data_IF_812543471701
#
_entry.id   IF_812543471701
#
_cell.length_a   1.000
_cell.length_b   1.000
_cell.length_c   1.000
_cell.angle_alpha   90.00
_cell.angle_beta   90.00
_cell.angle_gamma   90.00
#
_symmetry.space_group_name_H-M   'P 1'
#
loop_
_entity.id
_entity.type
_entity.pdbx_description
1 polymer ?
#
# COMPACT_ATOMS: atom_id res chain seq x y z
N UNK A 1 -7.91 -22.31 18.14
CA UNK A 1 -8.57 -20.91 17.25
C UNK A 1 -9.11 -20.17 18.60
N UNK A 2 -8.52 -19.30 19.09
CA UNK A 2 -9.18 -18.93 20.68
C UNK A 2 -9.83 -18.39 19.93
N UNK A 3 -11.63 -18.12 20.20
CA UNK A 3 -12.32 -17.03 19.94
C UNK A 3 -11.98 -16.27 20.78
N UNK A 4 -11.51 -14.99 20.08
CA UNK A 4 -11.15 -13.62 21.07
C UNK A 4 -13.21 -13.04 20.62
N UNK A 5 -13.35 -12.64 21.90
CA UNK A 5 -14.80 -12.22 21.32
C UNK A 5 -14.23 -10.89 20.93
N UNK A 6 -14.83 -10.39 20.05
CA UNK A 6 -14.86 -9.35 18.94
C UNK A 6 -15.58 -8.47 20.08
N UNK A 7 -15.30 -6.78 20.44
CA UNK A 7 -15.84 -5.66 20.37
C UNK A 7 -17.08 -5.74 19.69
N UNK A 8 -18.30 -5.32 20.28
CA UNK A 8 -19.06 -5.48 19.90
C UNK A 8 -19.44 -3.99 17.94
N UNK A 9 -18.71 -3.05 18.50
CA UNK A 9 -18.56 -2.45 17.33
C UNK A 9 -17.81 -3.29 16.06
N UNK A 10 -16.64 -4.28 16.23
CA UNK A 10 -15.69 -4.46 15.33
C UNK A 10 -17.06 -6.16 14.97
N UNK A 11 -17.96 -6.79 15.43
CA UNK A 11 -18.64 -7.57 15.37
C UNK A 11 -19.67 -7.22 14.44
N UNK A 12 -20.41 -5.82 14.53
CA UNK A 12 -21.38 -5.66 13.77
C UNK A 12 -20.51 -5.01 12.62
N UNK A 13 -19.22 -4.59 12.48
CA UNK A 13 -19.06 -4.10 11.30
C UNK A 13 -18.66 -5.59 10.38
N UNK A 14 -17.93 -6.44 11.08
CA UNK A 14 -17.95 -7.38 10.62
C UNK A 14 -19.03 -8.74 10.00
N UNK A 15 -20.32 -8.03 10.55
CA UNK A 15 -21.67 -8.57 9.95
C UNK A 15 -22.18 -7.46 8.30
N UNK A 16 -21.76 -6.42 9.12
CA UNK A 16 -22.24 -5.79 7.78
C UNK A 16 -21.23 -5.46 6.48
N UNK A 17 -19.88 -5.72 6.42
CA UNK A 17 -19.33 -5.29 5.20
C UNK A 17 -19.15 -7.27 4.30
N UNK A 18 -19.34 -7.64 3.36
CA UNK A 18 -19.61 -8.69 3.08
C UNK A 18 -18.36 -9.07 1.93
N UNK A 19 -17.85 -7.89 1.97
CA UNK A 19 -17.02 -8.09 0.58
C UNK A 19 -15.49 -6.94 0.56
N UNK A 20 -14.41 -6.79 0.09
CA UNK A 20 -13.28 -5.71 0.55
C UNK A 20 -13.58 -4.61 -0.20
N UNK A 21 -13.98 -3.49 1.06
CA UNK A 21 -14.18 -2.24 1.00
C UNK A 21 -12.54 -1.56 1.29
N UNK A 22 -13.03 -0.25 0.64
CA UNK A 22 -12.22 1.15 0.83
C UNK A 22 -12.94 1.62 2.34
N UNK A 23 -12.35 1.54 3.35
CA UNK A 23 -12.65 2.28 4.37
C UNK A 23 -12.13 3.75 4.71
N UNK A 24 -13.36 4.79 4.20
CA UNK A 24 -13.12 5.84 3.55
C UNK A 24 -12.35 6.88 4.70
N UNK A 25 -12.59 6.89 5.94
CA UNK A 25 -11.86 7.82 6.88
C UNK A 25 -10.23 7.56 7.48
N UNK A 26 -10.00 6.32 6.56
CA UNK A 26 -8.05 5.92 6.89
C UNK A 26 -7.93 5.52 4.99
N UNK A 27 -8.60 5.11 4.63
CA UNK A 27 -8.01 4.52 3.27
C UNK A 27 -7.58 3.21 3.30
N UNK A 28 -7.89 2.47 4.49
CA UNK A 28 -7.47 0.85 4.57
C UNK A 28 -8.22 0.24 3.61
N UNK A 29 -7.65 -1.06 3.42
CA UNK A 29 -9.20 -1.52 2.67
C UNK A 29 -9.32 -2.60 3.90
N UNK A 30 -10.80 -3.09 4.17
CA UNK A 30 -11.37 -4.24 5.01
C UNK A 30 -12.23 -4.88 4.51
N UNK A 31 -12.02 -6.13 5.10
CA UNK A 31 -13.63 -7.13 4.91
C UNK A 31 -12.89 -8.21 4.61
N UNK A 32 -14.31 -9.46 4.62
CA UNK A 32 -13.33 -10.69 4.13
C UNK A 32 -12.70 -11.12 2.89
N UNK A 33 -11.43 -12.10 2.90
CA UNK A 33 -11.11 -12.37 1.71
C UNK A 33 -11.38 -13.95 1.47
N UNK A 34 -11.53 -14.57 0.48
CA UNK A 34 -12.15 -15.27 0.60
C UNK A 34 -10.46 -15.85 -1.05
N UNK A 35 -10.14 -17.16 0.26
CA UNK A 35 -9.12 -17.88 -0.35
C UNK A 35 -9.35 -19.30 -1.52
N UNK A 36 -8.82 -18.83 -3.04
CA UNK A 36 -9.31 -19.51 -4.29
C UNK A 36 -8.95 -20.87 -3.32
N UNK A 37 -8.35 -21.55 -2.70
CA UNK A 37 -7.95 -23.06 -2.28
C UNK A 37 -8.98 -23.29 -1.48
N UNK A 38 -9.48 -22.76 -0.32
CA UNK A 38 -10.29 -23.18 0.50
C UNK A 38 -11.56 -22.53 0.41
N UNK A 39 -12.84 -23.15 -0.03
CA UNK A 39 -14.16 -23.00 0.25
C UNK A 39 -14.65 -22.58 1.29
N UNK A 40 -14.40 -22.85 2.64
CA UNK A 40 -14.60 -22.89 3.99
C UNK A 40 -14.61 -21.87 4.84
N UNK A 41 -13.09 -21.32 4.18
CA UNK A 41 -12.80 -19.79 5.29
C UNK A 41 -12.21 -18.70 4.94
N UNK A 42 -13.21 -18.12 4.56
CA UNK A 42 -13.06 -16.17 4.62
C UNK A 42 -11.83 -16.11 6.32
N UNK A 43 -10.92 -15.22 5.52
CA UNK A 43 -9.84 -14.72 6.39
C UNK A 43 -10.89 -12.98 6.49
N UNK A 44 -10.17 -12.27 7.93
CA UNK A 44 -11.09 -10.78 7.67
C UNK A 44 -9.89 -10.64 7.30
N UNK A 45 -9.50 -9.60 6.71
CA UNK A 45 -8.53 -8.17 6.36
C UNK A 45 -8.95 -7.03 7.68
N UNK A 46 -8.19 -6.85 8.53
CA UNK A 46 -8.40 -5.51 9.38
C UNK A 46 -7.83 -4.36 8.57
N UNK A 47 -8.54 -2.96 9.02
CA UNK A 47 -7.83 -2.06 9.13
C UNK A 47 -7.68 -1.00 10.36
N UNK A 48 -6.42 -0.06 10.43
CA UNK A 48 -5.98 0.70 12.02
C UNK A 48 -7.17 0.97 12.62
N UNK A 49 -8.30 1.48 12.21
CA UNK A 49 -9.30 1.75 12.80
C UNK A 49 -10.30 0.98 13.13
N UNK A 50 -10.23 -0.43 13.63
CA UNK A 50 -10.77 -1.40 14.05
C UNK A 50 -10.24 -1.66 15.79
N UNK A 51 -10.74 -1.78 16.61
CA UNK A 51 -10.49 -1.98 18.32
C UNK A 51 -9.28 -2.92 18.38
N UNK A 52 -9.93 -4.46 17.49
CA UNK A 52 -9.08 -5.52 17.49
C UNK A 52 -9.03 -6.21 16.22
N UNK A 53 -7.88 -5.76 15.57
CA UNK A 53 -7.42 -5.78 13.95
C UNK A 53 -6.83 -7.76 13.64
N UNK A 54 -7.43 -8.16 13.33
CA UNK A 54 -7.18 -9.75 12.96
C UNK A 54 -5.78 -9.73 12.69
N UNK A 55 -5.04 -10.39 13.03
CA UNK A 55 -3.86 -11.25 12.96
C UNK A 55 -3.54 -12.60 12.43
N UNK A 56 -2.64 -12.67 11.42
CA UNK A 56 -2.96 -13.89 10.95
C UNK A 56 -1.65 -14.65 11.20
N UNK A 57 -1.18 -15.79 12.17
CA UNK A 57 -0.13 -16.39 12.42
C UNK A 57 0.82 -17.20 11.62
N UNK A 58 0.44 -17.32 10.33
CA UNK A 58 1.24 -18.15 9.42
C UNK A 58 2.01 -16.99 8.26
N UNK A 59 1.69 -15.02 8.53
CA UNK A 59 1.96 -14.41 7.65
C UNK A 59 2.73 -13.54 8.47
N UNK A 60 4.19 -12.74 8.35
CA UNK A 60 4.59 -11.67 8.97
C UNK A 60 3.67 -10.33 8.27
N UNK A 61 2.71 -10.15 7.61
CA UNK A 61 1.71 -9.12 7.60
C UNK A 61 0.71 -9.40 7.21
N UNK A 62 -0.10 -9.28 8.54
CA UNK A 62 -2.14 -9.54 8.25
C UNK A 62 -2.88 -8.80 7.12
N UNK A 63 -2.12 -8.71 6.38
CA UNK A 63 -2.72 -7.93 4.93
C UNK A 63 -2.32 -8.51 3.63
N UNK A 64 -3.47 -8.77 2.61
CA UNK A 64 -3.24 -9.22 1.13
C UNK A 64 -3.47 -7.98 0.22
N UNK A 65 -4.30 -7.06 0.12
CA UNK A 65 -4.68 -6.04 -0.15
C UNK A 65 -4.54 -4.73 0.61
N UNK A 66 -3.99 -3.70 -0.05
CA UNK A 66 -3.79 -2.28 0.43
C UNK A 66 -3.87 -1.59 -0.98
N UNK A 67 -4.75 -0.35 -0.93
CA UNK A 67 -4.43 1.06 -2.03
C UNK A 67 -3.33 1.41 -2.43
N UNK A 68 -3.06 0.98 -3.86
CA UNK A 68 -1.43 1.45 -4.35
C UNK A 68 -1.24 2.91 -3.61
N UNK A 69 0.00 2.88 -3.11
CA UNK A 69 0.60 4.25 -2.49
C UNK A 69 0.64 5.27 -3.31
N UNK A 70 1.16 5.09 -4.63
CA UNK A 70 0.83 6.36 -5.90
C UNK A 70 -0.47 6.42 -6.49
N UNK A 71 -0.92 5.82 -7.11
CA UNK A 71 -2.45 6.13 -7.75
C UNK A 71 -3.58 6.37 -7.14
N UNK A 72 -3.38 4.98 -5.90
CA UNK A 72 -4.52 4.94 -4.96
C UNK A 72 -5.19 4.06 -5.44
N UNK A 73 -5.60 3.53 -7.36
CA UNK A 73 -6.66 3.47 -7.56
C UNK A 73 -6.84 1.44 -7.59
N UNK A 74 -5.63 1.29 -7.97
CA UNK A 74 -5.48 -0.05 -8.26
C UNK A 74 -5.02 -0.75 -6.64
N UNK A 75 -4.95 -2.07 -6.39
CA UNK A 75 -4.64 -2.52 -5.24
C UNK A 75 -3.29 -3.25 -5.64
N UNK A 76 -2.36 -2.90 -4.33
CA UNK A 76 -1.32 -3.46 -4.21
C UNK A 76 -1.01 -4.08 -2.97
N UNK A 77 0.28 -4.93 -2.51
CA UNK A 77 0.30 -5.11 -1.45
C UNK A 77 0.58 -6.80 -1.11
N UNK A 78 0.50 -7.53 -0.11
CA UNK A 78 0.60 -8.98 -0.11
C UNK A 78 0.97 -9.10 1.53
N UNK A 79 1.14 -10.49 1.89
CA UNK A 79 0.98 -11.24 3.26
C UNK A 79 2.59 -11.16 3.30
N UNK A 80 3.22 -10.94 2.81
CA UNK A 80 4.91 -10.53 3.23
C UNK A 80 5.30 -9.16 3.29
N UNK A 81 6.76 -9.33 4.41
CA UNK A 81 7.31 -7.95 3.88
C UNK A 81 7.60 -7.88 2.92
N UNK A 82 8.38 -8.77 2.21
CA UNK A 82 8.72 -8.90 0.57
C UNK A 82 7.48 -8.44 0.09
N UNK A 83 6.75 -7.35 -0.05
CA UNK A 83 5.46 -7.40 -1.02
C UNK A 83 5.56 -5.49 -1.42
N UNK A 84 5.37 -5.54 -2.50
CA UNK A 84 5.14 -3.99 -2.84
C UNK A 84 4.01 -3.29 -2.36
N UNK A 85 4.34 -1.85 -2.12
CA UNK A 85 3.23 -0.93 -1.78
C UNK A 85 2.20 -0.23 -2.67
N UNK A 86 2.99 -0.58 -4.09
CA UNK A 86 2.16 0.04 -5.46
C UNK A 86 2.05 -1.45 -6.29
N UNK A 87 1.18 -1.13 -7.46
CA UNK A 87 0.26 -1.50 -7.85
C UNK A 87 1.81 -1.67 -9.58
N UNK A 88 1.25 -2.75 -10.24
CA UNK A 88 2.07 -3.25 -11.18
C UNK A 88 2.68 -1.88 -12.39
N UNK A 89 1.63 -1.44 -12.37
CA UNK A 89 1.71 0.20 -13.44
C UNK A 89 2.51 1.02 -12.90
N UNK A 90 2.46 1.31 -11.48
CA UNK A 90 2.97 2.41 -10.52
C UNK A 90 4.30 2.21 -10.27
N UNK A 91 4.53 0.58 -10.57
CA UNK A 91 6.14 0.31 -10.56
C UNK A 91 6.64 -0.05 -11.61
N UNK A 92 6.14 -0.08 -12.48
CA UNK A 92 6.75 -0.01 -14.04
C UNK A 92 7.23 1.24 -14.46
N UNK A 93 6.46 2.24 -14.03
CA UNK A 93 6.67 3.60 -14.21
C UNK A 93 7.90 4.25 -13.13
N UNK A 94 7.97 3.65 -11.79
CA UNK A 94 9.07 4.15 -10.86
C UNK A 94 10.54 3.18 -11.38
N UNK A 95 10.19 2.40 -12.37
CA UNK A 95 11.69 1.97 -12.41
C UNK A 95 11.83 2.45 -14.07
N UNK A 96 10.82 2.41 -14.22
CA UNK A 96 11.22 3.51 -16.25
C UNK A 96 11.99 5.09 -15.68
N UNK A 97 11.45 5.83 -14.83
CA UNK A 97 11.94 6.99 -14.10
C UNK A 97 13.46 6.87 -13.44
N UNK A 98 13.52 5.67 -12.83
CA UNK A 98 14.75 4.85 -12.46
C UNK A 98 15.92 4.70 -13.22
N UNK A 99 15.52 4.54 -14.75
CA UNK A 99 16.82 4.42 -15.53
C UNK A 99 17.12 5.49 -16.82
N UNK A 100 15.69 6.84 -16.72
CA UNK A 100 16.04 7.61 -16.92
C UNK A 100 16.61 8.90 -16.03
N UNK A 101 16.35 8.56 -14.85
CA UNK A 101 17.35 9.38 -13.94
C UNK A 101 18.60 9.00 -13.45
N UNK A 102 18.75 7.68 -13.44
CA UNK A 102 19.91 6.98 -12.95
C UNK A 102 19.72 7.12 -11.47
N UNK A 103 18.65 7.25 -10.41
CA UNK A 103 18.38 7.03 -9.24
C UNK A 103 16.77 6.27 -9.02
N UNK A 104 16.60 5.91 -7.85
CA UNK A 104 14.81 5.14 -7.99
C UNK A 104 14.08 6.87 -7.10
N UNK A 105 12.95 7.25 -7.33
CA UNK A 105 12.95 8.18 -7.07
C UNK A 105 11.55 7.83 -6.18
N UNK A 106 11.09 6.38 -5.78
CA UNK A 106 10.36 6.33 -4.64
C UNK A 106 10.77 5.11 -3.98
N UNK A 107 10.98 4.38 -3.12
CA UNK A 107 10.76 3.30 -1.87
C UNK A 107 9.49 2.59 -2.22
N UNK A 108 9.41 1.41 -3.10
CA UNK A 108 7.88 1.22 -3.65
C UNK A 108 8.27 -0.45 -2.44
N UNK A 109 9.05 -1.06 -2.14
CA UNK A 109 8.94 -2.12 -1.59
C UNK A 109 8.75 -1.95 0.05
N UNK A 110 8.01 -2.70 0.68
CA UNK A 110 8.17 -2.61 2.03
C UNK A 110 9.30 -2.96 2.55
N UNK A 111 10.53 -3.90 2.23
CA UNK A 111 12.00 -3.61 2.61
C UNK A 111 12.65 -3.27 2.03
N UNK A 112 13.64 -2.53 3.03
CA UNK A 112 14.71 -2.20 2.13
C UNK A 112 15.38 -3.06 1.09
N UNK A 113 15.52 -4.01 1.22
CA UNK A 113 16.36 -5.12 0.00
C UNK A 113 15.68 -4.77 -1.16
N UNK A 114 14.27 -4.38 -1.18
CA UNK A 114 13.12 -4.57 -2.31
C UNK A 114 13.90 -3.51 -3.18
N UNK A 115 14.16 -2.04 -2.23
CA UNK A 115 14.72 -1.01 -3.04
C UNK A 115 15.92 -1.06 -3.24
N UNK A 116 17.42 -1.99 -3.19
CA UNK A 116 18.55 -2.14 -3.40
C UNK A 116 18.96 -1.11 -2.25
N UNK A 117 18.26 -1.52 -0.79
CA UNK A 117 19.31 -0.82 0.31
C UNK A 117 19.41 -1.90 1.35
N UNK A 118 20.39 -2.05 1.22
CA UNK A 118 21.46 -3.14 2.14
C UNK A 118 22.79 -2.54 2.49
N UNK A 119 23.28 -2.93 3.76
CA UNK A 119 25.01 -3.01 4.10
C UNK A 119 25.46 -3.98 3.91
N UNK A 120 26.70 -4.36 3.15
CA UNK A 120 27.69 -5.08 2.62
C UNK A 120 28.54 -5.10 3.62
N UNK A 121 28.98 -6.65 4.72
CA UNK A 121 29.60 -7.10 5.70
C UNK A 121 31.01 -6.83 4.61
N UNK A 122 32.41 -5.79 5.43
CA UNK A 122 33.24 -5.96 4.99
C UNK A 122 33.73 -5.14 3.73
N UNK A 123 32.73 -4.56 3.59
CA UNK A 123 33.09 -3.14 2.40
C UNK A 123 34.00 -2.27 2.90
N UNK A 124 34.61 -1.17 1.98
CA UNK A 124 35.72 -0.22 2.70
C UNK A 124 34.14 0.91 3.06
N UNK A 125 34.99 1.64 4.39
CA UNK A 125 34.56 2.54 5.51
C UNK A 125 33.50 3.43 4.45
N UNK A 126 34.01 4.51 3.34
CA UNK A 126 33.41 5.17 3.03
C UNK A 126 31.85 4.72 2.35
N UNK A 127 32.04 3.56 1.65
CA UNK A 127 30.64 2.59 1.41
C UNK A 127 29.69 2.10 2.17
N UNK A 128 30.78 1.31 3.63
CA UNK A 128 29.05 1.53 4.62
C UNK A 128 28.57 2.69 5.04
N UNK A 129 29.43 3.61 5.10
CA UNK A 129 29.13 5.18 5.75
C UNK A 129 27.81 5.38 4.85
N UNK A 130 27.72 5.27 3.29
CA UNK A 130 27.12 5.50 2.54
C UNK A 130 25.89 4.81 2.50
N UNK A 131 25.58 3.20 2.51
CA UNK A 131 24.99 2.19 2.59
C UNK A 131 24.55 2.51 3.86
N UNK A 132 24.68 2.93 5.33
CA UNK A 132 23.94 3.60 6.27
C UNK A 132 22.97 4.51 6.11
N UNK A 133 23.51 5.13 5.41
CA UNK A 133 22.87 6.87 5.29
C UNK A 133 21.52 6.67 4.48
N UNK A 134 21.65 5.48 3.55
CA UNK A 134 20.30 5.23 2.54
C UNK A 134 19.63 4.35 3.38
N UNK A 135 20.05 3.57 4.38
CA UNK A 135 18.87 2.55 5.04
C UNK A 135 18.43 3.63 5.62
N UNK A 136 19.03 4.62 6.85
CA UNK A 136 18.82 5.46 7.59
C UNK A 136 17.35 6.40 6.87
N UNK A 137 17.75 6.85 5.59
CA UNK A 137 16.44 7.49 4.79
C UNK A 137 15.44 6.55 4.39
N UNK A 138 15.78 5.71 4.20
CA UNK A 138 14.88 4.33 4.00
C UNK A 138 13.88 4.37 5.73
N UNK A 139 14.89 4.21 6.53
CA UNK A 139 14.15 3.74 7.72
C UNK A 139 12.79 5.20 8.18
N UNK A 140 13.33 6.42 7.93
CA UNK A 140 12.39 7.41 8.61
C UNK A 140 11.57 7.71 7.81
N UNK A 141 11.63 6.78 6.49
CA UNK A 141 10.45 6.88 5.60
C UNK A 141 10.47 7.83 4.77
N UNK A 142 9.55 7.50 3.47
CA UNK A 142 9.29 8.98 2.40
C UNK A 142 8.45 10.15 2.52
N UNK A 143 8.81 11.24 3.12
CA UNK A 143 7.66 11.80 3.71
C UNK A 143 7.13 12.72 2.53
N UNK A 144 7.88 12.99 1.45
CA UNK A 144 6.98 13.25 0.28
C UNK A 144 5.87 12.31 -0.16
N UNK A 145 6.39 11.16 -0.37
CA UNK A 145 5.29 9.86 -0.46
C UNK A 145 4.39 9.99 0.52
N UNK A 146 4.46 10.19 1.85
CA UNK A 146 3.70 10.16 2.94
C UNK A 146 2.43 11.32 2.67
N UNK A 147 3.24 12.75 2.03
CA UNK A 147 2.13 13.85 1.94
C UNK A 147 1.26 13.48 0.88
N UNK A 148 2.01 12.59 -0.53
CA UNK A 148 1.60 13.44 -1.39
C UNK A 148 0.02 11.86 -1.68
N UNK A 149 0.41 9.92 -0.88
CA UNK A 149 -0.70 9.89 -0.57
C UNK A 149 -2.34 10.28 0.40
N UNK A 150 -1.38 11.29 1.38
CA UNK A 150 -2.96 12.36 2.21
C UNK A 150 -3.49 13.25 1.27
N UNK A 151 -2.85 13.63 0.53
CA UNK A 151 -2.93 14.61 -0.41
C UNK A 151 -4.35 13.88 -1.54
N UNK A 152 -3.58 13.08 -2.19
CA UNK A 152 -3.91 12.18 -3.15
C UNK A 152 -5.72 11.63 -2.65
N UNK A 153 -5.41 10.90 -1.49
CA UNK A 153 -6.62 9.97 -1.45
C UNK A 153 -7.78 11.14 -0.48
N UNK A 154 -7.39 12.24 -0.38
CA UNK A 154 -8.44 12.96 0.29
C UNK A 154 -8.87 13.37 -0.98
N UNK A 155 -8.39 13.74 -2.13
CA UNK A 155 -9.12 14.04 -3.69
C UNK A 155 -9.75 13.14 -4.32
N UNK A 156 -8.89 12.36 -4.07
CA UNK A 156 -10.22 11.14 -4.62
C UNK A 156 -11.53 10.59 -3.87
N UNK A 157 -11.36 10.56 -2.73
CA UNK A 157 -12.48 10.19 -1.43
C UNK A 157 -13.24 11.22 -1.41
N UNK A 158 -13.47 11.99 -1.64
CA UNK A 158 -14.01 13.77 -1.79
C UNK A 158 -15.42 13.29 -2.64
N UNK A 159 -15.62 12.22 -3.26
CA UNK A 159 -17.21 12.10 -3.50
C UNK A 159 -17.84 10.90 -2.56
N UNK A 160 -17.06 10.43 -1.81
CA UNK A 160 -17.65 9.49 -0.80
C UNK A 160 -18.19 9.97 0.38
N UNK A 161 -19.20 9.51 0.93
CA UNK A 161 -19.72 9.96 2.42
C UNK A 161 -17.91 9.24 2.90
N UNK A 162 -18.04 10.50 4.04
CA UNK A 162 -16.81 10.20 5.11
C UNK A 162 -16.55 9.35 5.76
N UNK A 163 -17.66 8.37 6.42
CA UNK A 163 -17.76 7.59 7.52
C UNK A 163 -18.21 5.89 6.79
N UNK A 164 -18.19 5.86 5.35
CA UNK A 164 -18.73 4.93 4.58
C UNK A 164 -17.20 3.99 4.15
N UNK A 165 -18.02 2.59 3.84
CA UNK A 165 -17.16 1.47 3.78
C UNK A 165 -17.92 1.28 2.59
N UNK A 166 -16.70 1.50 1.42
CA UNK A 166 -17.32 1.37 -0.40
C UNK A 166 -16.08 0.27 -0.79
N UNK A 167 -17.20 -0.59 -1.76
CA UNK A 167 -16.86 -1.50 -1.99
C UNK A 167 -15.64 -1.68 -3.12
N UNK A 168 -14.49 -2.11 -2.74
CA UNK A 168 -13.10 -1.82 -3.09
C UNK A 168 -13.58 -1.80 -5.33
N UNK A 169 -14.69 -2.85 -5.63
CA UNK A 169 -14.92 -3.15 -7.02
C UNK A 169 -15.94 -1.51 -7.64
N UNK A 170 -16.57 -0.85 -6.54
CA UNK A 170 -17.46 0.35 -6.84
C UNK A 170 -15.81 1.24 -6.72
N UNK A 171 -14.98 1.73 -6.05
CA UNK A 171 -13.92 2.71 -5.96
C UNK A 171 -13.12 2.09 -6.69
N UNK A 172 -12.71 0.89 -7.88
CA UNK A 172 -12.14 0.90 -8.76
C UNK A 172 -12.91 1.58 -10.38
N UNK A 173 -14.31 1.23 -10.11
CA UNK A 173 -15.25 1.69 -11.20
C UNK A 173 -15.51 3.69 -11.19
N UNK A 174 -15.21 4.00 -9.95
CA UNK A 174 -15.30 5.72 -10.21
C UNK A 174 -13.81 5.78 -10.05
N UNK A 175 -13.07 5.09 -10.26
CA UNK A 175 -11.39 5.74 -9.93
C UNK A 175 -10.63 4.42 -10.67
N UNK A 176 -10.90 4.25 -12.06
CA UNK A 176 -10.18 3.31 -12.62
C UNK A 176 -8.76 3.24 -12.78
N UNK A 177 -8.14 2.36 -12.24
CA UNK A 177 -6.62 1.98 -12.08
C UNK A 177 -6.34 1.26 -13.85
N UNK A 178 -5.47 2.40 -14.72
CA UNK A 178 -4.86 2.06 -15.59
C UNK A 178 -3.45 2.78 -15.73
N UNK A 179 -2.45 2.10 -16.61
CA UNK A 179 -0.90 2.76 -17.11
C UNK A 179 -1.43 4.24 -16.53
N UNK A 180 -1.94 4.75 -17.54
CA UNK A 180 -2.27 6.62 -18.16
C UNK A 180 -2.72 6.89 -16.36
N UNK A 181 -3.72 6.32 -15.56
CA UNK A 181 -3.91 7.34 -14.24
C UNK A 181 -2.89 7.02 -13.70
N UNK A 182 -1.48 5.92 -13.42
CA UNK A 182 -0.63 5.69 -12.88
C UNK A 182 0.41 6.79 -13.01
N UNK A 183 0.67 7.38 -14.43
CA UNK A 183 1.36 8.30 -14.92
C UNK A 183 0.74 9.54 -14.62
N UNK A 184 -0.11 10.21 -14.63
CA UNK A 184 -1.11 11.23 -14.52
C UNK A 184 -0.90 10.98 -12.89
N UNK A 185 -0.79 10.52 -11.91
CA UNK A 185 -0.51 10.55 -10.34
C UNK A 185 0.78 10.50 -10.09
N UNK A 186 1.96 10.22 -11.16
CA UNK A 186 3.35 10.21 -11.02
C UNK A 186 3.80 11.64 -11.03
N UNK A 187 3.24 12.48 -12.07
CA UNK A 187 3.29 13.26 -13.12
C UNK A 187 2.89 14.59 -11.97
N UNK A 188 2.05 14.28 -11.33
CA UNK A 188 1.54 15.39 -9.81
C UNK A 188 2.37 15.16 -8.88
N UNK A 189 2.83 13.78 -8.43
CA UNK A 189 4.05 13.44 -7.22
C UNK A 189 5.22 14.02 -7.42
N UNK A 190 5.81 13.50 -8.60
CA UNK A 190 7.00 14.20 -9.32
C UNK A 190 7.41 15.81 -9.32
N UNK A 191 6.48 16.18 -10.07
CA UNK A 191 5.97 17.59 -10.33
C UNK A 191 7.30 18.07 -11.67
N UNK A 192 7.45 19.29 -11.93
CA UNK A 192 8.37 19.59 -13.15
C UNK A 192 9.09 19.01 -13.30
N UNK A 193 9.89 17.98 -14.20
CA UNK A 193 11.13 17.16 -14.43
C UNK A 193 10.40 15.58 -14.74
N UNK A 194 9.31 15.12 -14.59
CA UNK A 194 9.22 14.08 -14.51
C UNK A 194 8.86 13.65 -16.25
N UNK A 195 9.92 12.75 -16.96
CA UNK A 195 9.90 12.35 -18.29
C UNK A 195 8.43 11.85 -19.04
N UNK A 196 8.29 12.40 -19.35
CA UNK A 196 6.82 12.74 -20.20
C UNK A 196 6.62 11.63 -21.39
N UNK A 197 7.58 10.77 -21.72
CA UNK A 197 7.80 9.74 -22.87
C UNK A 197 7.48 7.90 -22.34
#
# INVERSE_FOLDING_TARGET
MTEHDLSPTDAALRERIIVLSVHIPCGGIRGPIQRATQRKFAIWQSCSCEDEPEKWDWVDVSRLYDLCRICLRATAGGVSRFSWIACEDCRAINSAVHNAWGFRPFALGRHSLMNGIGVQGGAPRQLQEEQLARLTEFARGDSRLWEWRQTEYRRLAAHFDPLADVKLRIWQEVHPPSREASRDAFARLVGPGFPLD
#
